data_IF_773768184505
#
_entry.id   IF_773768184505
#
_cell.length_a   1.000
_cell.length_b   1.000
_cell.length_c   1.000
_cell.angle_alpha   90.00
_cell.angle_beta   90.00
_cell.angle_gamma   90.00
#
_symmetry.space_group_name_H-M   'P 1'
#
loop_
_entity.id
_entity.type
_entity.pdbx_description
1 polymer ?
#
# COMPACT_ATOMS: atom_id res chain seq x y z
N UNK A 1 11.15 7.72 4.71
CA UNK A 1 9.88 6.94 3.52
C UNK A 1 10.10 5.62 4.45
N UNK A 2 8.64 5.10 4.77
CA UNK A 2 8.25 3.84 5.47
C UNK A 2 8.93 2.81 4.15
N UNK A 3 10.10 1.91 4.44
CA UNK A 3 11.01 1.40 3.18
C UNK A 3 10.27 0.19 3.37
N UNK A 4 8.46 -0.32 3.49
CA UNK A 4 7.90 -0.92 4.07
C UNK A 4 7.38 -1.61 2.82
N UNK A 5 7.02 -1.42 1.78
CA UNK A 5 6.48 -1.33 0.24
C UNK A 5 7.59 -1.35 -1.15
N UNK A 6 7.26 -2.63 -1.46
CA UNK A 6 8.59 -2.42 -2.57
C UNK A 6 7.85 -1.65 -3.74
N UNK A 7 9.16 -1.27 -4.26
CA UNK A 7 8.42 -0.13 -5.54
C UNK A 7 8.22 -0.33 -6.79
N UNK A 8 8.11 -1.75 -6.98
CA UNK A 8 7.71 -2.54 -8.30
C UNK A 8 6.15 -3.16 -7.88
N UNK A 9 5.40 -2.68 -6.94
CA UNK A 9 4.26 -3.79 -7.03
C UNK A 9 4.55 -5.35 -6.72
N UNK A 10 5.25 -5.61 -6.34
CA UNK A 10 5.44 -7.12 -5.98
C UNK A 10 4.83 -7.22 -4.52
N UNK A 11 4.03 -8.81 -4.00
CA UNK A 11 3.56 -8.80 -3.26
C UNK A 11 4.17 -8.81 -1.74
N UNK A 12 3.37 -8.28 -0.86
CA UNK A 12 3.96 -7.81 0.26
C UNK A 12 3.56 -8.83 1.47
N UNK A 13 4.69 -9.70 2.47
CA UNK A 13 4.18 -10.76 3.16
C UNK A 13 3.71 -10.26 4.39
N UNK A 14 2.21 -10.58 5.00
CA UNK A 14 1.37 -9.80 5.83
C UNK A 14 2.52 -9.65 7.37
N UNK A 15 2.63 -10.92 7.38
CA UNK A 15 3.31 -11.10 8.92
C UNK A 15 4.77 -10.31 9.34
N UNK A 16 5.70 -9.86 8.29
CA UNK A 16 6.30 -9.08 8.35
C UNK A 16 6.19 -7.87 7.91
N UNK A 17 5.38 -7.24 7.66
CA UNK A 17 4.49 -5.99 7.37
C UNK A 17 3.78 -5.47 8.46
N UNK A 18 3.05 -6.31 9.47
CA UNK A 18 2.29 -5.99 10.74
C UNK A 18 3.42 -6.12 11.52
N UNK A 19 4.33 -6.77 11.74
CA UNK A 19 5.49 -6.48 12.66
C UNK A 19 5.58 -5.43 12.72
N UNK A 20 6.26 -4.57 11.36
CA UNK A 20 6.70 -3.41 11.42
C UNK A 20 5.56 -1.91 12.32
N UNK A 21 4.55 -2.29 11.39
CA UNK A 21 3.39 -1.65 11.61
C UNK A 21 3.23 -1.95 13.45
N UNK A 22 2.87 -2.42 13.97
CA UNK A 22 2.92 -2.21 15.42
C UNK A 22 4.13 -1.57 16.12
N UNK A 23 5.64 -1.43 15.54
CA UNK A 23 6.78 -0.92 16.36
C UNK A 23 6.39 0.42 15.95
N UNK A 24 5.42 1.08 15.45
CA UNK A 24 5.18 2.49 15.00
C UNK A 24 3.75 2.73 15.62
N UNK A 25 3.26 2.34 16.68
CA UNK A 25 1.94 2.34 17.00
C UNK A 25 0.66 2.59 15.85
N UNK A 26 0.87 2.46 14.60
CA UNK A 26 0.45 2.76 13.33
C UNK A 26 -0.62 1.45 12.90
N UNK A 27 -0.89 0.64 14.00
CA UNK A 27 -1.66 -0.61 13.89
C UNK A 27 -3.01 -0.34 13.38
N UNK A 28 -3.67 0.50 14.42
CA UNK A 28 -4.58 0.98 14.01
C UNK A 28 -5.28 1.80 12.99
N UNK A 29 -4.60 2.61 12.72
CA UNK A 29 -4.39 3.86 11.58
C UNK A 29 -4.65 2.69 10.06
N UNK A 30 -3.63 1.85 10.26
CA UNK A 30 -3.35 1.54 8.89
C UNK A 30 -4.84 0.26 8.96
N UNK A 31 -5.21 -0.44 10.09
CA UNK A 31 -6.34 -1.18 9.70
C UNK A 31 -7.91 -0.51 9.78
N UNK A 32 -7.74 0.54 9.55
CA UNK A 32 -8.70 1.63 8.65
C UNK A 32 -8.25 1.81 7.93
N UNK A 33 -7.14 2.91 7.28
CA UNK A 33 -6.99 2.61 5.96
C UNK A 33 -7.16 1.51 4.99
N UNK A 34 -6.26 0.16 5.21
CA UNK A 34 -6.50 -0.80 4.88
C UNK A 34 -8.42 -1.40 4.32
N UNK A 35 -8.84 -1.13 5.26
CA UNK A 35 -10.57 -1.53 5.30
C UNK A 35 -11.36 -0.50 4.28
N UNK A 36 -10.82 0.77 4.23
CA UNK A 36 -11.20 1.20 3.29
C UNK A 36 -10.71 1.66 1.72
N UNK A 37 -9.68 1.06 1.56
CA UNK A 37 -8.75 0.61 0.11
C UNK A 37 -9.18 -0.77 -0.16
N UNK A 38 -10.11 -1.53 0.78
CA UNK A 38 -10.46 -2.74 0.54
C UNK A 38 -12.38 -2.80 -0.36
N UNK A 39 -12.85 -1.62 0.45
CA UNK A 39 -13.60 -1.06 -0.01
C UNK A 39 -13.73 0.01 -1.11
N UNK A 40 -12.98 0.29 -1.51
CA UNK A 40 -12.53 0.77 -2.97
C UNK A 40 -12.58 0.16 -4.20
N UNK A 41 -11.64 -0.85 -3.58
CA UNK A 41 -11.75 -1.70 -4.83
C UNK A 41 -10.11 -1.82 -5.12
N UNK A 42 -9.47 -0.66 -4.05
CA UNK A 42 -7.68 -0.45 -4.93
C UNK A 42 -6.68 -1.61 -4.35
N UNK A 43 -7.28 -2.13 -3.26
CA UNK A 43 -6.41 -3.21 -3.11
C UNK A 43 -6.99 -4.52 -2.99
N UNK A 44 -6.30 -5.72 -2.95
CA UNK A 44 -7.07 -7.39 -2.54
C UNK A 44 -5.87 -7.97 -1.72
N UNK A 45 -6.89 -8.98 -0.99
CA UNK A 45 -5.91 -10.06 -0.12
C UNK A 45 -6.14 -11.05 -0.74
N UNK A 46 -4.66 -11.84 -0.88
CA UNK A 46 -4.54 -12.96 -1.37
C UNK A 46 -4.70 -14.31 -0.23
N UNK A 47 -5.53 -15.39 -0.39
CA UNK A 47 -5.95 -16.25 0.65
C UNK A 47 -4.71 -17.23 0.01
N UNK A 48 -4.61 -18.14 1.23
CA UNK A 48 -3.64 -19.44 1.49
C UNK A 48 -4.76 -20.31 2.32
N UNK A 49 -5.38 -21.36 2.35
CA UNK A 49 -6.22 -22.22 2.53
C UNK A 49 -7.01 -21.62 3.99
N UNK A 50 -7.74 -19.99 3.77
CA UNK A 50 -8.23 -19.36 4.45
C UNK A 50 -7.48 -18.12 5.56
N UNK A 51 -6.23 -18.44 5.38
CA UNK A 51 -5.55 -17.38 6.09
C UNK A 51 -4.89 -16.23 4.74
N UNK A 52 -5.11 -14.78 4.75
CA UNK A 52 -4.35 -13.69 4.21
C UNK A 52 -3.22 -13.87 4.10
N UNK A 53 -2.67 -14.23 2.90
CA UNK A 53 -1.36 -13.98 2.59
C UNK A 53 -0.42 -13.14 2.43
N UNK A 54 -1.11 -12.44 1.29
CA UNK A 54 -0.63 -11.06 0.97
C UNK A 54 -1.26 -10.03 0.34
N UNK A 55 -1.29 -8.90 0.42
CA UNK A 55 -1.92 -7.27 0.36
C UNK A 55 -1.48 -7.16 -1.46
N UNK A 56 -2.47 -7.28 -2.04
CA UNK A 56 -1.74 -6.73 -3.97
C UNK A 56 -2.53 -5.88 -4.29
N UNK A 57 -2.17 -4.78 -5.44
CA UNK A 57 -3.09 -4.09 -6.11
C UNK A 57 -3.75 -4.34 -6.94
N UNK A 58 -5.19 -3.60 -7.21
CA UNK A 58 -5.93 -4.30 -8.13
C UNK A 58 -5.59 -3.29 -9.12
N UNK A 59 -6.08 -3.70 -10.57
CA UNK A 59 -5.87 -2.62 -11.86
C UNK A 59 -6.40 -0.80 -11.49
N UNK A 60 -7.27 -1.10 -10.26
CA UNK A 60 -7.22 0.40 -10.40
C UNK A 60 -6.55 0.83 -9.39
N UNK A 61 -6.11 0.12 -8.46
CA UNK A 61 -4.84 0.37 -7.48
C UNK A 61 -3.84 1.08 -8.16
N UNK A 62 -3.54 -0.29 -9.52
CA UNK A 62 -2.08 0.31 -10.04
C UNK A 62 -2.38 1.72 -10.90
N UNK A 63 -3.28 2.01 -11.53
CA UNK A 63 -3.57 3.23 -11.96
C UNK A 63 -3.40 4.19 -11.02
N UNK A 64 -3.89 4.67 -10.31
CA UNK A 64 -3.59 5.34 -9.25
C UNK A 64 -2.70 5.57 -8.53
N UNK A 65 -1.63 4.32 -8.40
CA UNK A 65 -0.35 4.61 -7.85
C UNK A 65 0.60 5.30 -8.91
N UNK A 66 0.09 5.13 -9.96
CA UNK A 66 0.82 5.27 -11.71
C UNK A 66 0.40 7.29 -11.02
N UNK A 67 -0.80 7.91 -11.51
CA UNK A 67 -0.88 9.06 -11.45
C UNK A 67 -0.59 9.60 -9.80
N UNK A 68 -0.63 9.29 -9.07
CA UNK A 68 0.33 9.78 -7.65
C UNK A 68 1.46 10.07 -7.65
N UNK A 69 2.33 8.96 -8.52
CA UNK A 69 3.70 9.14 -8.81
C UNK A 69 3.50 10.55 -9.75
N UNK A 70 2.81 10.78 -10.61
CA UNK A 70 3.17 11.70 -11.47
C UNK A 70 3.01 12.58 -11.14
N UNK A 71 2.08 12.64 -10.20
CA UNK A 71 1.29 14.14 -9.47
C UNK A 71 2.74 14.54 -8.68
N UNK A 72 3.68 13.52 -7.73
CA UNK A 72 4.46 13.40 -6.93
C UNK A 72 5.96 14.38 -7.95
N UNK A 73 5.93 13.79 -8.69
CA UNK A 73 7.33 14.08 -9.72
C UNK A 73 6.86 15.35 -10.28
N UNK A 74 5.38 16.12 -10.81
CA UNK A 74 5.07 16.99 -11.42
C UNK A 74 5.11 18.01 -10.14
N UNK A 75 5.16 18.01 -8.50
CA UNK A 75 5.33 18.67 -7.70
C UNK A 75 6.74 19.44 -7.43
N UNK A 76 7.58 18.13 -7.50
CA UNK A 76 9.11 17.90 -7.15
C UNK A 76 9.95 18.48 -7.96
N UNK A 77 8.82 18.79 -9.19
CA UNK A 77 9.73 19.68 -10.46
C UNK A 77 9.17 21.04 -10.35
N UNK A 78 8.22 21.41 -9.61
CA UNK A 78 7.32 22.67 -9.66
C UNK A 78 8.69 23.63 -8.65
N UNK A 79 8.77 23.34 -7.70
CA UNK A 79 9.73 23.84 -6.60
C UNK A 79 11.17 24.14 -7.20
N UNK A 80 11.19 23.50 -8.10
CA UNK A 80 12.84 24.26 -8.50
C UNK A 80 12.94 25.75 -9.41
N UNK A 81 11.89 26.68 -9.01
CA UNK A 81 12.14 28.02 -9.85
C UNK A 81 11.83 29.10 -8.95
#
# INVERSE_FOLDING_TARGET
>A
TLNILPGDGSSIYLNGFYAELLKFDNYKTFTRVKSELLKKKIIEIDYDQKKARSIKLTRNGVVLKFRLKELIQQIEKGDDK
#
